data_IF_405491048887
#
_entry.id   IF_405491048887
#
_cell.length_a   1.000
_cell.length_b   1.000
_cell.length_c   1.000
_cell.angle_alpha   90.00
_cell.angle_beta   90.00
_cell.angle_gamma   90.00
#
_symmetry.space_group_name_H-M   'P 1'
#
loop_
_entity.id
_entity.type
_entity.pdbx_description
1 polymer ?
#
# COMPACT_ATOMS: atom_id res chain seq x y z
N UNK A 1 23.07 -57.76 38.89
CA UNK A 1 22.75 -56.83 39.95
C UNK A 1 21.27 -56.30 40.14
N UNK A 2 20.18 -57.20 40.39
CA UNK A 2 20.06 -56.86 41.59
C UNK A 2 18.40 -55.26 41.14
N UNK A 3 17.24 -55.52 40.99
CA UNK A 3 16.15 -55.55 42.15
C UNK A 3 15.87 -54.03 42.23
N UNK A 4 14.95 -53.92 42.13
CA UNK A 4 13.45 -54.23 42.32
C UNK A 4 12.54 -54.09 43.65
N UNK A 5 11.27 -53.19 43.46
CA UNK A 5 10.56 -53.23 44.69
C UNK A 5 10.17 -51.45 44.44
N UNK A 6 9.20 -51.24 44.58
CA UNK A 6 7.60 -51.43 44.58
C UNK A 6 7.26 -50.17 46.26
N UNK A 7 6.03 -49.85 46.07
CA UNK A 7 5.22 -49.88 46.92
C UNK A 7 5.62 -48.67 48.53
N UNK A 8 4.02 -48.22 49.13
CA UNK A 8 2.97 -47.92 49.11
C UNK A 8 2.39 -46.70 50.04
N UNK A 9 1.50 -46.48 49.84
CA UNK A 9 0.35 -45.80 50.75
C UNK A 9 0.25 -46.01 51.64
N UNK A 10 -0.04 -45.21 52.73
CA UNK A 10 -1.23 -44.86 53.99
C UNK A 10 -0.89 -43.62 54.65
N UNK A 11 -2.01 -42.81 54.75
CA UNK A 11 -3.45 -42.42 55.53
C UNK A 11 -3.14 -42.73 57.01
N UNK A 12 -3.80 -41.62 57.51
CA UNK A 12 -4.29 -41.69 59.19
C UNK A 12 -4.77 -40.33 59.38
N UNK A 13 -5.72 -40.32 60.36
CA UNK A 13 -6.96 -39.47 60.58
C UNK A 13 -7.06 -38.71 61.81
N UNK A 14 -8.03 -37.56 62.21
CA UNK A 14 -8.66 -37.26 63.08
C UNK A 14 -7.77 -35.57 63.99
N UNK A 15 -8.81 -35.00 64.44
CA UNK A 15 -9.74 -35.02 65.12
C UNK A 15 -10.63 -33.85 65.40
N UNK A 16 -11.65 -33.42 65.30
CA UNK A 16 -12.71 -32.81 66.39
C UNK A 16 -12.52 -31.48 66.80
N UNK A 17 -13.22 -30.46 66.70
CA UNK A 17 -14.22 -30.50 67.60
C UNK A 17 -15.59 -29.15 67.29
N UNK A 18 -16.42 -28.84 67.05
CA UNK A 18 -17.74 -27.94 67.57
C UNK A 18 -17.49 -26.48 67.89
N UNK A 19 -18.42 -25.64 67.61
CA UNK A 19 -19.35 -25.14 67.99
C UNK A 19 -20.26 -24.50 67.39
N UNK A 20 -21.70 -24.15 67.32
CA UNK A 20 -23.21 -23.20 67.27
C UNK A 20 -22.63 -21.76 66.53
N UNK A 21 -24.19 -22.65 65.60
CA UNK A 21 -24.90 -21.46 64.95
C UNK A 21 -25.58 -20.42 66.37
N UNK A 22 -25.93 -19.24 65.63
CA UNK A 22 -27.52 -19.02 65.42
C UNK A 22 -27.53 -17.81 64.56
N UNK A 23 -29.08 -17.93 64.10
CA UNK A 23 -29.44 -16.75 63.05
C UNK A 23 -29.02 -15.18 63.29
N UNK A 24 -28.98 -15.07 61.79
CA UNK A 24 -28.95 -13.69 61.63
C UNK A 24 -29.53 -12.96 60.55
N UNK A 25 -30.37 -12.59 59.56
CA UNK A 25 -31.01 -11.86 58.29
C UNK A 25 -30.20 -12.08 57.38
N UNK A 26 -31.47 -12.23 55.96
CA UNK A 26 -31.57 -12.01 54.96
C UNK A 26 -31.00 -10.46 55.01
N UNK A 27 -29.96 -10.61 53.66
CA UNK A 27 -29.88 -9.14 52.86
C UNK A 27 -29.96 -9.70 51.59
N UNK A 28 -31.11 -9.91 50.62
CA UNK A 28 -31.34 -9.65 49.21
C UNK A 28 -30.10 -8.65 48.79
N UNK A 29 -28.94 -8.76 48.28
CA UNK A 29 -28.23 -7.55 47.26
C UNK A 29 -29.28 -8.31 46.09
N UNK A 30 -29.33 -7.08 45.38
CA UNK A 30 -29.83 -7.48 43.71
C UNK A 30 -28.65 -6.71 42.87
N UNK A 31 -28.13 -7.66 42.30
CA UNK A 31 -27.16 -7.45 41.63
C UNK A 31 -28.44 -6.99 40.63
N UNK A 32 -27.97 -6.00 40.02
CA UNK A 32 -28.03 -5.28 38.46
C UNK A 32 -27.60 -5.62 37.79
N UNK A 33 -27.75 -6.10 36.82
CA UNK A 33 -26.99 -6.60 35.67
C UNK A 33 -27.36 -5.26 34.69
N UNK A 34 -26.16 -4.45 35.06
CA UNK A 34 -26.00 -3.12 34.28
C UNK A 34 -25.21 -4.21 32.97
N UNK A 35 -26.42 -4.15 31.73
CA UNK A 35 -25.96 -4.96 30.35
C UNK A 35 -25.22 -3.35 29.95
N UNK A 36 -23.90 -3.35 29.93
CA UNK A 36 -23.16 -2.70 29.35
C UNK A 36 -22.50 -3.26 27.78
N UNK A 37 -23.59 -2.59 27.28
CA UNK A 37 -22.98 -2.26 25.59
C UNK A 37 -22.17 -1.93 25.50
N UNK A 38 -21.23 -2.71 24.75
CA UNK A 38 -19.68 -2.16 24.35
C UNK A 38 -20.53 -1.89 22.91
N UNK A 39 -20.61 -0.97 22.96
CA UNK A 39 -20.66 -0.35 21.57
C UNK A 39 -18.87 -0.32 20.93
N UNK A 40 -18.83 -1.87 20.49
CA UNK A 40 -17.70 -1.54 19.86
C UNK A 40 -17.60 -0.49 18.64
N UNK A 41 -17.05 0.23 19.04
CA UNK A 41 -16.84 1.88 17.73
C UNK A 41 -16.35 0.81 16.45
N UNK A 42 -17.53 0.50 15.33
CA UNK A 42 -16.86 -0.18 14.66
C UNK A 42 -15.68 1.52 13.66
N UNK A 43 -14.48 1.17 14.15
CA UNK A 43 -13.89 2.12 13.49
C UNK A 43 -14.17 1.54 12.12
N UNK A 44 -14.82 2.92 11.16
CA UNK A 44 -15.25 3.17 9.68
C UNK A 44 -13.38 3.28 9.47
N UNK A 45 -12.98 2.76 8.70
CA UNK A 45 -11.51 2.69 8.17
C UNK A 45 -11.36 3.92 7.92
N UNK A 46 -11.12 4.30 7.79
CA UNK A 46 -10.88 6.30 7.51
C UNK A 46 -10.76 6.36 6.22
N UNK A 47 -11.33 6.54 5.14
CA UNK A 47 -11.02 6.69 3.74
C UNK A 47 -9.57 7.47 3.53
N UNK A 48 -8.70 6.01 2.92
CA UNK A 48 -7.48 6.65 2.96
C UNK A 48 -6.75 7.37 1.34
N UNK A 49 -8.07 7.84 1.05
CA UNK A 49 -7.91 8.75 -0.24
C UNK A 49 -9.41 9.63 -0.28
N UNK A 50 -8.73 10.41 -0.63
CA UNK A 50 -9.88 11.82 -0.96
C UNK A 50 -9.66 12.34 -2.76
N UNK A 51 -10.74 13.34 -3.08
CA UNK A 51 -10.73 13.87 -4.31
C UNK A 51 -9.84 14.82 -3.98
N UNK A 52 -9.77 15.45 -3.21
CA UNK A 52 -8.68 17.01 -2.77
C UNK A 52 -7.20 15.94 -2.61
N UNK A 53 -7.15 14.65 -2.13
CA UNK A 53 -5.86 14.19 -1.77
C UNK A 53 -5.47 14.04 -3.75
N UNK A 54 -6.15 13.25 -4.28
CA UNK A 54 -6.30 12.98 -5.83
C UNK A 54 -5.81 14.30 -6.95
N UNK A 55 -6.45 15.46 -6.60
CA UNK A 55 -6.28 16.70 -7.16
C UNK A 55 -5.20 16.83 -6.77
N UNK A 56 -4.47 16.89 -5.50
CA UNK A 56 -3.26 17.96 -4.71
C UNK A 56 -2.20 17.01 -5.27
N UNK A 57 -2.47 15.79 -5.37
CA UNK A 57 -1.44 14.66 -5.56
C UNK A 57 -0.61 15.10 -7.38
N UNK A 58 -1.49 15.71 -8.32
CA UNK A 58 -1.22 16.56 -9.18
C UNK A 58 -1.46 17.73 -9.45
N UNK A 59 -0.78 18.47 -8.31
CA UNK A 59 -0.89 19.92 -9.02
C UNK A 59 -0.62 20.49 -7.62
N UNK A 60 -0.24 20.06 -5.95
CA UNK A 60 0.39 20.94 -5.48
C UNK A 60 2.41 20.22 -5.36
N UNK A 61 3.27 20.89 -5.29
CA UNK A 61 4.80 20.61 -5.16
C UNK A 61 4.86 19.13 -4.29
N UNK A 62 6.04 18.61 -5.09
CA UNK A 62 6.51 17.81 -4.07
C UNK A 62 7.02 18.11 -2.62
N UNK A 63 6.77 16.96 -1.38
CA UNK A 63 7.11 17.19 -0.09
C UNK A 63 8.69 17.59 0.01
N UNK A 64 9.57 16.66 -1.37
CA UNK A 64 10.49 16.51 -1.17
C UNK A 64 11.34 16.41 -2.46
N UNK A 65 12.94 16.62 -2.30
CA UNK A 65 13.29 15.85 -3.78
C UNK A 65 13.78 14.81 -4.02
N UNK A 66 13.45 13.55 -4.96
CA UNK A 66 13.52 12.28 -5.24
C UNK A 66 15.19 12.34 -5.32
N UNK A 67 15.85 11.60 -4.55
CA UNK A 67 17.40 11.69 -4.53
C UNK A 67 17.85 11.11 -5.39
N UNK A 68 18.90 11.70 -6.33
CA UNK A 68 19.30 11.25 -7.63
C UNK A 68 19.02 11.40 -8.87
N UNK A 69 18.24 12.41 -9.01
CA UNK A 69 17.58 12.62 -9.93
C UNK A 69 17.50 14.19 -10.54
N UNK A 70 17.86 14.00 -11.63
CA UNK A 70 18.71 15.09 -12.27
C UNK A 70 17.33 16.17 -12.39
N UNK A 71 17.61 17.35 -12.10
CA UNK A 71 16.80 18.49 -11.83
C UNK A 71 16.20 19.12 -13.23
N UNK A 72 16.92 18.44 -14.48
CA UNK A 72 16.53 18.43 -15.74
C UNK A 72 15.30 17.97 -16.09
N UNK A 73 14.48 16.90 -15.19
CA UNK A 73 14.15 15.91 -15.63
C UNK A 73 13.02 16.40 -14.77
N UNK A 74 11.88 17.05 -15.85
CA UNK A 74 10.79 17.44 -15.66
C UNK A 74 10.05 17.09 -14.15
N UNK A 75 9.85 15.61 -14.04
CA UNK A 75 9.01 15.07 -13.06
C UNK A 75 9.88 15.12 -11.68
N UNK A 76 10.86 15.16 -11.66
CA UNK A 76 12.06 15.20 -10.59
C UNK A 76 11.60 17.28 -9.40
N UNK A 77 10.79 18.25 -10.40
CA UNK A 77 10.51 19.23 -9.76
C UNK A 77 8.80 19.46 -9.36
N UNK A 78 8.06 18.77 -10.29
CA UNK A 78 6.39 19.03 -10.08
C UNK A 78 6.05 17.45 -10.29
N UNK A 79 4.70 17.35 -9.85
CA UNK A 79 3.68 16.06 -11.12
C UNK A 79 3.59 16.67 -12.40
N UNK A 80 3.42 15.83 -13.14
CA UNK A 80 3.34 16.27 -14.49
C UNK A 80 2.40 15.38 -15.25
N UNK A 81 2.14 15.45 -16.42
CA UNK A 81 1.37 14.67 -17.70
C UNK A 81 2.84 14.46 -18.26
N UNK A 82 2.35 13.00 -18.79
CA UNK A 82 3.65 12.14 -19.98
C UNK A 82 2.48 12.31 -21.18
N UNK A 83 2.19 11.51 -21.84
CA UNK A 83 1.47 10.97 -22.86
C UNK A 83 -0.65 11.23 -22.18
N UNK A 84 -0.75 10.99 -21.00
CA UNK A 84 -2.04 12.17 -20.78
C UNK A 84 -3.66 10.77 -20.76
N UNK A 85 -4.44 11.27 -21.39
CA UNK A 85 -5.10 10.64 -22.34
C UNK A 85 -4.89 10.13 -23.66
N UNK A 86 -3.58 9.84 -24.20
CA UNK A 86 -3.43 10.17 -25.51
C UNK A 86 -2.21 8.47 -25.69
N UNK A 87 -2.93 7.38 -25.32
CA UNK A 87 -1.92 6.55 -25.83
C UNK A 87 -1.42 6.04 -26.92
N UNK A 88 -2.39 6.48 -27.70
CA UNK A 88 -2.06 6.26 -29.42
C UNK A 88 -1.76 4.87 -30.02
N UNK A 89 -0.94 4.45 -30.13
CA UNK A 89 -0.54 2.76 -30.92
C UNK A 89 -0.15 1.99 -29.66
N UNK A 90 0.04 2.61 -28.38
CA UNK A 90 -0.41 1.61 -27.50
C UNK A 90 -0.99 0.82 -27.09
N UNK A 91 -1.52 -0.51 -26.63
CA UNK A 91 -2.77 -1.49 -26.46
C UNK A 91 -2.67 -2.22 -25.39
N UNK A 92 -1.49 -1.96 -24.15
CA UNK A 92 -1.49 -2.14 -23.18
C UNK A 92 -1.17 -1.05 -22.11
N UNK A 93 -1.28 -0.95 -20.77
CA UNK A 93 -1.18 -0.53 -19.76
C UNK A 93 -0.82 -1.10 -18.64
N UNK A 94 0.31 -0.19 -17.86
CA UNK A 94 0.37 -0.74 -16.30
C UNK A 94 0.60 0.25 -14.99
N UNK A 95 -0.24 -0.07 -14.60
CA UNK A 95 -0.13 0.91 -12.93
C UNK A 95 1.47 0.62 -12.02
N UNK A 96 2.01 2.02 -11.93
CA UNK A 96 3.37 1.96 -11.59
C UNK A 96 3.48 2.59 -10.27
N UNK A 97 4.89 2.83 -9.81
CA UNK A 97 5.30 3.87 -9.00
C UNK A 97 6.61 4.06 -8.61
N UNK A 98 7.00 4.87 -7.76
CA UNK A 98 8.36 5.14 -7.16
C UNK A 98 8.47 5.22 -5.48
N UNK A 99 9.05 4.37 -5.21
CA UNK A 99 9.87 4.96 -3.84
C UNK A 99 11.26 5.30 -3.75
N UNK A 100 11.64 6.73 -3.32
CA UNK A 100 13.04 7.27 -2.96
C UNK A 100 13.14 7.81 -2.22
N UNK A 101 14.22 7.83 -1.44
CA UNK A 101 14.77 8.46 -0.27
C UNK A 101 14.78 9.81 -0.66
N UNK A 102 14.59 10.70 0.39
CA UNK A 102 15.01 12.29 -0.43
C UNK A 102 15.93 12.69 -0.08
N UNK A 103 16.43 13.79 -1.46
CA UNK A 103 17.85 14.06 -1.77
C UNK A 103 18.52 14.58 -0.58
N UNK A 104 18.02 15.23 0.35
CA UNK A 104 18.42 15.76 1.82
C UNK A 104 18.70 14.06 2.13
N UNK A 105 18.80 13.16 2.27
CA UNK A 105 18.97 11.73 2.54
C UNK A 105 17.76 11.47 3.94
N UNK A 106 18.33 10.60 4.21
CA UNK A 106 17.06 9.41 4.91
C UNK A 106 17.96 8.74 6.33
N UNK A 107 17.99 9.46 7.62
CA UNK A 107 18.36 9.14 8.44
C UNK A 107 18.34 7.55 9.20
N UNK A 108 17.00 7.17 8.75
CA UNK A 108 16.27 6.17 9.77
C UNK A 108 17.16 4.79 9.20
N UNK A 109 17.19 4.14 10.07
CA UNK A 109 18.13 2.68 9.41
C UNK A 109 17.07 1.45 9.86
N UNK A 110 16.33 1.67 10.76
CA UNK A 110 15.16 0.31 11.16
C UNK A 110 14.10 0.87 10.62
N UNK A 111 13.63 1.54 9.64
CA UNK A 111 12.34 1.86 8.96
C UNK A 111 12.40 1.22 7.63
N UNK A 112 11.19 0.57 7.06
CA UNK A 112 10.72 0.21 5.83
C UNK A 112 8.94 1.07 5.54
N UNK A 113 9.30 1.01 3.73
CA UNK A 113 7.97 1.59 3.46
C UNK A 113 7.07 0.15 3.45
N UNK A 114 6.15 0.32 4.28
CA UNK A 114 5.00 -0.95 3.65
C UNK A 114 3.93 -0.37 2.42
N UNK A 115 3.74 -0.87 1.17
CA UNK A 115 2.98 -0.81 0.16
C UNK A 115 1.96 -2.19 0.06
N UNK A 116 0.65 -1.52 -0.18
CA UNK A 116 -0.62 -2.50 -0.38
C UNK A 116 -1.83 -2.09 -1.43
N UNK A 117 -2.77 -2.57 -2.31
CA UNK A 117 -3.44 -1.90 -2.84
C UNK A 117 -3.72 -1.28 -3.79
N UNK A 118 -2.43 -1.54 -4.47
CA UNK A 118 -2.01 -0.79 -6.20
C UNK A 118 -3.57 -1.07 -6.96
N UNK A 119 -3.61 -0.32 -7.08
CA UNK A 119 -5.04 -0.39 -8.46
C UNK A 119 -4.96 1.04 -9.78
N UNK A 120 -5.81 0.15 -10.81
CA UNK A 120 -5.61 1.03 -11.81
C UNK A 120 -6.71 1.64 -12.73
N UNK A 121 -7.25 2.69 -12.97
CA UNK A 121 -8.49 2.65 -13.81
C UNK A 121 -8.29 3.14 -14.92
N UNK A 122 -9.18 3.65 -15.43
CA UNK A 122 -9.61 4.47 -17.00
C UNK A 122 -11.11 5.09 -17.13
N UNK A 123 -10.83 5.99 -17.30
CA UNK A 123 -12.76 6.94 -17.58
C UNK A 123 -12.61 6.53 -19.14
N UNK A 124 -13.79 5.68 -19.49
CA UNK A 124 -14.36 5.62 -21.05
C UNK A 124 -14.48 7.09 -21.45
N UNK A 125 -14.44 7.00 -22.59
CA UNK A 125 -14.98 7.97 -23.51
C UNK A 125 -16.89 7.64 -24.10
N UNK A 126 -16.54 5.91 -24.22
CA UNK A 126 -17.87 5.83 -25.11
C UNK A 126 -19.15 6.17 -23.94
N UNK A 127 -18.46 4.98 -22.33
CA UNK A 127 -19.85 5.57 -21.73
C UNK A 127 -19.78 6.44 -20.39
N UNK A 128 -18.70 7.42 -20.72
CA UNK A 128 -18.09 8.27 -19.18
C UNK A 128 -18.11 7.55 -18.04
N UNK A 129 -18.09 6.47 -17.55
CA UNK A 129 -17.56 5.11 -16.44
C UNK A 129 -16.30 5.29 -16.02
N UNK A 130 -15.93 5.26 -15.13
CA UNK A 130 -14.84 4.59 -14.40
C UNK A 130 -14.56 3.07 -14.54
N UNK A 131 -13.92 2.25 -14.99
CA UNK A 131 -13.72 0.71 -14.95
C UNK A 131 -12.39 0.94 -14.41
N UNK A 132 -12.59 -0.51 -13.71
CA UNK A 132 -11.48 -1.03 -13.20
C UNK A 132 -10.51 -1.23 -14.01
N UNK A 133 -9.19 -1.66 -14.07
CA UNK A 133 -8.04 -1.97 -15.53
C UNK A 133 -7.55 -2.65 -14.67
N UNK A 134 -6.67 -2.89 -13.41
CA UNK A 134 -5.82 -3.36 -12.66
C UNK A 134 -6.13 -3.50 -11.10
N UNK A 135 -5.92 -4.73 -10.53
CA UNK A 135 -5.71 -4.31 -9.34
C UNK A 135 -5.41 -5.69 -8.36
N UNK A 136 -4.36 -5.03 -7.47
CA UNK A 136 -3.70 -6.24 -6.62
C UNK A 136 -3.55 -5.77 -5.22
N UNK A 137 -3.65 -6.52 -4.14
CA UNK A 137 -3.43 -5.92 -2.86
C UNK A 137 -1.90 -6.27 -2.53
N UNK A 138 -1.27 -5.96 -3.65
CA UNK A 138 0.61 -6.16 -3.09
C UNK A 138 1.47 -5.86 -4.71
N UNK A 139 2.56 -5.54 -4.67
CA UNK A 139 3.00 -4.67 -5.85
C UNK A 139 4.08 -5.57 -6.06
N UNK A 140 4.66 -6.04 -7.65
CA UNK A 140 5.76 -6.40 -7.86
C UNK A 140 7.16 -5.26 -7.94
N UNK A 141 8.26 -5.39 -7.92
CA UNK A 141 9.20 -4.45 -8.26
C UNK A 141 10.69 -4.40 -7.61
N UNK A 142 11.77 -3.95 -8.41
CA UNK A 142 12.94 -4.17 -8.46
C UNK A 142 13.60 -2.64 -8.01
N UNK A 143 15.05 -2.69 -7.67
CA UNK A 143 15.86 -2.00 -7.31
C UNK A 143 16.47 -1.01 -8.32
N UNK A 144 15.94 0.04 -8.80
CA UNK A 144 16.68 1.07 -10.03
C UNK A 144 17.83 2.21 -9.35
N UNK A 145 18.82 2.02 -10.50
CA UNK A 145 19.22 2.96 -10.35
C UNK A 145 18.87 4.20 -10.10
N UNK A 146 18.72 5.24 -9.35
CA UNK A 146 17.96 6.94 -9.05
C UNK A 146 17.39 7.46 -9.81
N UNK A 147 18.47 7.91 -11.42
CA UNK A 147 18.08 8.34 -12.55
C UNK A 147 17.28 7.30 -13.54
N UNK A 148 17.06 6.08 -13.46
CA UNK A 148 16.96 5.07 -14.51
C UNK A 148 17.97 5.04 -15.51
N UNK A 149 18.79 5.58 -15.50
CA UNK A 149 20.05 5.66 -16.64
C UNK A 149 20.60 3.87 -16.60
N UNK A 150 20.55 4.17 -17.90
CA UNK A 150 20.66 2.58 -18.97
C UNK A 150 19.99 1.64 -18.60
N UNK A 151 18.69 1.61 -17.71
CA UNK A 151 17.65 0.37 -17.11
C UNK A 151 18.64 -0.62 -15.89
N UNK A 152 19.52 0.18 -15.71
CA UNK A 152 20.45 -0.39 -14.64
C UNK A 152 19.05 -0.95 -13.16
N UNK A 153 19.39 -2.08 -12.86
CA UNK A 153 18.68 -2.43 -11.96
C UNK A 153 18.57 -4.14 -10.87
N UNK A 154 18.61 -4.21 -9.99
CA UNK A 154 19.22 -5.27 -9.10
C UNK A 154 17.56 -5.81 -8.18
N UNK A 155 17.57 -6.70 -7.50
CA UNK A 155 16.72 -6.85 -6.82
C UNK A 155 16.45 -6.10 -5.59
N UNK A 156 15.28 -5.99 -5.17
CA UNK A 156 15.06 -4.93 -4.06
C UNK A 156 14.80 -5.89 -2.54
N UNK A 157 15.22 -5.17 -1.69
CA UNK A 157 15.15 -5.98 -0.18
C UNK A 157 13.51 -5.77 0.62
N UNK A 158 13.13 -6.49 -0.41
CA UNK A 158 11.12 -7.24 -0.33
C UNK A 158 10.94 -7.94 0.86
N UNK A 159 10.37 -7.91 1.74
CA UNK A 159 9.33 -8.45 3.37
C UNK A 159 8.15 -8.83 2.83
N UNK A 160 7.36 -9.91 2.84
CA UNK A 160 5.63 -9.69 2.67
C UNK A 160 5.40 -9.59 4.37
N UNK A 161 4.44 -8.61 5.13
CA UNK A 161 3.50 -8.65 5.78
C UNK A 161 2.70 -9.07 6.43
N UNK A 162 2.73 -9.29 7.85
CA UNK A 162 1.06 -9.85 7.90
C UNK A 162 -0.12 -9.38 8.12
N UNK A 163 0.09 -8.06 7.72
CA UNK A 163 -1.50 -7.54 7.35
C UNK A 163 -1.44 -7.20 6.09
N UNK A 164 -1.22 -7.96 5.48
CA UNK A 164 -1.07 -7.50 4.01
C UNK A 164 0.37 -6.65 3.47
N UNK A 165 -0.22 -7.34 1.73
CA UNK A 165 1.20 -6.42 1.04
C UNK A 165 2.80 -6.77 1.31
N UNK A 166 3.02 -5.84 1.21
CA UNK A 166 4.62 -6.05 1.56
C UNK A 166 5.46 -4.71 1.75
N UNK A 167 6.40 -4.60 2.30
CA UNK A 167 7.55 -3.73 2.63
C UNK A 167 8.64 -3.99 2.29
N UNK A 168 9.06 -2.65 1.83
CA UNK A 168 10.80 -2.11 0.96
C UNK A 168 11.36 -1.63 1.79
N UNK A 169 12.84 -1.96 1.80
CA UNK A 169 14.18 -1.05 2.05
C UNK A 169 14.88 -0.07 0.83
N UNK A 170 14.59 1.51 0.37
CA UNK A 170 15.64 1.23 -0.60
C UNK A 170 17.27 0.73 -0.47
N UNK A 171 18.52 1.24 -1.34
CA UNK A 171 19.46 1.19 -0.97
C UNK A 171 20.40 2.03 -1.61
N UNK A 172 21.52 2.40 -1.26
CA UNK A 172 22.31 3.80 -1.41
C UNK A 172 22.35 3.44 -3.33
N UNK A 173 21.88 4.75 -4.04
CA UNK A 173 22.31 4.82 -5.33
C UNK A 173 20.94 4.27 -6.06
N UNK A 174 20.05 3.52 -5.90
CA UNK A 174 18.50 2.97 -6.03
C UNK A 174 17.08 3.29 -5.50
N UNK A 175 16.47 3.55 -6.17
CA UNK A 175 15.26 3.80 -5.78
C UNK A 175 14.47 2.40 -5.71
N UNK A 176 13.30 2.73 -5.20
CA UNK A 176 12.52 1.47 -5.99
C UNK A 176 11.18 1.35 -7.09
N UNK A 177 11.53 0.76 -8.02
CA UNK A 177 10.49 1.26 -9.06
C UNK A 177 9.49 -0.11 -8.27
N UNK A 178 7.85 0.47 -8.78
CA UNK A 178 6.69 -1.29 -8.38
C UNK A 178 6.32 -0.71 -9.25
N UNK A 179 5.12 -2.15 -9.66
CA UNK A 179 4.40 -2.14 -10.96
C UNK A 179 3.02 -3.03 -9.82
N UNK A 180 2.09 -3.08 -10.57
CA UNK A 180 1.12 -3.85 -10.36
C UNK A 180 1.26 -5.59 -10.48
N UNK A 181 0.69 -6.49 -9.76
CA UNK A 181 1.38 -7.90 -10.06
C UNK A 181 0.82 -8.75 -11.03
N UNK A 182 1.03 -10.00 -11.54
CA UNK A 182 0.16 -10.23 -12.72
C UNK A 182 0.13 -8.85 -14.06
N UNK A 183 1.46 -8.38 -14.38
CA UNK A 183 1.60 -8.27 -15.43
C UNK A 183 0.87 -6.69 -16.04
N UNK A 184 0.93 -6.49 -17.03
CA UNK A 184 0.48 -5.24 -18.13
C UNK A 184 -1.48 -6.09 -18.60
N UNK A 185 -2.20 -4.54 -18.40
CA UNK A 185 -3.50 -4.99 -18.72
C UNK A 185 -3.64 -4.35 -19.78
N UNK A 186 -4.91 -5.08 -20.61
CA UNK A 186 -4.41 -4.38 -22.20
C UNK A 186 -5.59 -3.51 -22.60
N UNK A 187 -5.65 -2.60 -23.08
CA UNK A 187 -6.43 -1.29 -22.96
C UNK A 187 -7.05 -1.30 -24.34
N UNK A 188 -8.00 0.13 -24.68
CA UNK A 188 -8.70 0.47 -26.13
C UNK A 188 -7.66 1.51 -25.97
N UNK A 189 -7.18 1.99 -26.48
CA UNK A 189 -6.92 3.23 -26.60
C UNK A 189 -7.82 4.52 -27.08
N UNK A 190 -8.72 4.26 -28.24
CA UNK A 190 -9.54 4.88 -28.78
C UNK A 190 -10.42 5.42 -27.21
N UNK A 191 -10.94 4.59 -26.66
CA UNK A 191 -11.93 4.76 -25.67
C UNK A 191 -10.94 5.52 -24.02
N UNK A 192 -9.74 5.85 -24.29
CA UNK A 192 -9.50 6.46 -22.43
C UNK A 192 -9.75 7.85 -22.77
N UNK A 193 -10.82 8.86 -21.91
CA UNK A 193 -10.89 10.19 -21.29
C UNK A 193 -10.28 10.54 -20.00
N UNK A 194 -9.80 9.19 -19.31
CA UNK A 194 -9.02 9.86 -18.38
C UNK A 194 -8.26 8.65 -17.66
N UNK A 195 -7.68 8.41 -17.31
CA UNK A 195 -6.45 7.40 -16.08
C UNK A 195 -6.25 8.04 -14.55
N UNK A 196 -6.46 6.71 -13.84
CA UNK A 196 -5.99 7.06 -12.54
C UNK A 196 -5.41 5.65 -12.06
N UNK A 197 -4.47 6.01 -11.31
CA UNK A 197 -3.65 4.76 -10.51
C UNK A 197 -3.44 5.48 -9.06
N UNK A 198 -3.59 4.61 -8.12
CA UNK A 198 -3.46 4.45 -6.71
C UNK A 198 -3.06 3.49 -5.80
N UNK A 199 -2.44 3.57 -4.97
CA UNK A 199 -1.72 2.70 -3.94
C UNK A 199 -1.88 3.28 -2.14
N UNK A 200 -1.63 2.30 -1.64
CA UNK A 200 -1.82 3.03 -0.20
C UNK A 200 -0.49 2.23 0.36
N UNK A 201 0.18 3.31 0.97
CA UNK A 201 1.92 3.14 1.54
C UNK A 201 1.55 3.91 2.91
N UNK A 202 2.40 3.09 3.83
CA UNK A 202 3.15 3.63 5.53
C UNK A 202 4.38 2.92 5.99
N UNK A 203 4.97 4.15 6.92
CA UNK A 203 5.94 3.56 7.58
C UNK A 203 5.51 2.33 8.42
N UNK A 204 6.34 1.23 8.54
CA UNK A 204 7.14 0.51 9.38
C UNK A 204 8.23 0.19 10.06
N UNK A 205 8.04 -0.55 11.50
CA UNK A 205 9.38 -0.74 11.77
C UNK A 205 10.25 -1.82 11.06
N UNK A 206 11.54 -2.16 10.81
CA UNK A 206 12.10 -3.10 9.91
C UNK A 206 12.42 -4.10 11.51
N UNK A 207 12.87 -4.07 12.08
CA UNK A 207 13.36 -4.77 13.22
C UNK A 207 12.45 -4.46 14.62
N UNK A 208 11.22 -5.31 14.97
CA UNK A 208 11.05 -5.10 16.55
C UNK A 208 11.72 -4.73 17.43
N UNK A 209 12.57 -5.81 17.58
CA UNK A 209 13.91 -6.04 18.99
C UNK A 209 14.71 -4.50 18.93
N UNK A 210 14.79 -3.48 17.83
CA UNK A 210 15.70 -2.37 17.58
C UNK A 210 14.78 -1.26 17.54
N UNK A 211 15.48 0.16 18.02
CA UNK A 211 14.69 1.40 18.15
C UNK A 211 14.12 2.04 17.28
N UNK A 212 12.63 2.01 17.29
CA UNK A 212 11.37 2.67 16.53
C UNK A 212 12.04 4.26 15.92
N UNK A 213 12.37 3.89 14.57
CA UNK A 213 13.61 5.46 14.13
C UNK A 213 11.90 5.84 13.01
N UNK A 214 11.05 5.42 13.00
CA UNK A 214 10.10 5.84 11.77
C UNK A 214 10.11 7.64 11.81
N UNK A 215 10.16 7.88 12.49
CA UNK A 215 9.96 9.96 12.85
C UNK A 215 11.15 10.50 12.32
N UNK A 216 11.74 9.58 12.25
CA UNK A 216 13.37 10.44 11.28
C UNK A 216 13.57 10.01 9.92
N UNK A 217 12.54 9.21 9.41
CA UNK A 217 12.15 8.48 8.17
C UNK A 217 12.00 9.81 6.94
N UNK A 218 12.81 9.79 6.03
CA UNK A 218 12.61 10.81 5.03
C UNK A 218 12.16 9.98 3.71
N UNK A 219 11.56 8.88 3.42
CA UNK A 219 10.84 8.11 2.21
C UNK A 219 9.96 9.01 1.33
N UNK A 220 10.01 8.85 0.35
CA UNK A 220 8.69 9.75 -0.76
C UNK A 220 8.71 8.88 -1.79
N UNK A 221 7.06 8.95 -1.95
CA UNK A 221 6.39 7.81 -3.31
C UNK A 221 5.65 8.72 -3.86
N UNK A 222 6.11 8.39 -5.51
CA UNK A 222 5.10 8.52 -6.25
C UNK A 222 4.44 7.78 -6.70
N UNK A 223 3.08 7.86 -7.33
CA UNK A 223 2.18 6.91 -8.42
C UNK A 223 2.45 7.23 -9.26
N UNK A 224 2.27 6.74 -10.67
CA UNK A 224 2.53 6.79 -12.24
C UNK A 224 1.87 5.51 -12.60
N UNK A 225 1.90 5.41 -14.49
CA UNK A 225 1.34 4.37 -14.93
C UNK A 225 2.48 4.33 -16.22
N UNK A 226 2.41 3.54 -16.86
CA UNK A 226 3.05 3.44 -18.09
C UNK A 226 1.97 2.55 -19.69
N UNK A 227 1.91 3.65 -20.23
CA UNK A 227 1.25 2.97 -21.64
C UNK A 227 2.60 1.78 -22.30
N UNK A 228 2.29 0.75 -23.07
CA UNK A 228 3.07 -0.26 -23.44
C UNK A 228 2.25 -0.21 -24.53
N UNK A 229 3.26 -1.05 -25.82
CA UNK A 229 2.90 -1.13 -27.33
C UNK A 229 1.48 -2.81 -27.02
N UNK A 230 2.23 -3.63 -26.04
CA UNK A 230 1.15 -4.76 -25.65
C UNK A 230 1.56 -5.73 -24.67
N UNK A 231 1.00 -6.36 -24.14
CA UNK A 231 1.22 -7.02 -22.58
C UNK A 231 2.60 -7.80 -22.59
N UNK A 232 3.48 -8.32 -23.78
CA UNK A 232 4.55 -8.74 -23.53
C UNK A 232 5.75 -8.22 -24.07
N UNK A 233 5.75 -6.77 -24.31
CA UNK A 233 6.71 -6.06 -25.18
C UNK A 233 8.00 -5.48 -23.90
N UNK A 234 8.73 -6.15 -24.32
CA UNK A 234 10.09 -5.71 -23.67
C UNK A 234 10.23 -4.19 -23.55
N UNK A 235 11.05 -3.70 -22.60
CA UNK A 235 11.64 -2.25 -22.75
C UNK A 235 12.26 -2.16 -23.56
N UNK A 236 12.33 -1.22 -24.47
CA UNK A 236 13.31 -0.95 -25.93
C UNK A 236 13.62 1.10 -25.69
N UNK A 237 14.26 1.01 -24.80
CA UNK A 237 14.34 2.81 -24.81
C UNK A 237 13.14 3.85 -24.79
N UNK A 238 12.14 3.04 -24.62
CA UNK A 238 10.99 4.17 -24.26
C UNK A 238 10.57 4.24 -26.16
N UNK A 239 10.89 3.66 -26.53
CA UNK A 239 9.99 3.18 -28.17
C UNK A 239 8.77 2.18 -28.24
N UNK A 240 8.76 1.14 -26.72
CA UNK A 240 7.50 -0.18 -26.25
C UNK A 240 6.82 0.67 -25.21
N UNK A 241 7.72 1.72 -24.67
CA UNK A 241 6.15 2.10 -23.63
C UNK A 241 6.57 3.68 -23.62
N UNK A 242 5.65 4.68 -22.94
CA UNK A 242 5.82 5.85 -23.05
C UNK A 242 4.92 6.33 -21.42
N UNK A 243 5.37 6.88 -20.72
CA UNK A 243 4.55 7.54 -19.33
C UNK A 243 3.25 8.03 -19.16
N UNK A 244 2.12 7.37 -18.51
CA UNK A 244 0.85 8.01 -18.60
C UNK A 244 1.18 9.83 -17.90
N UNK A 245 1.40 10.03 -16.47
CA UNK A 245 2.09 10.89 -16.10
C UNK A 245 2.42 10.21 -14.78
N UNK A 246 2.50 11.45 -13.66
CA UNK A 246 3.43 10.93 -12.55
C UNK A 246 2.93 11.87 -11.90
N UNK A 247 2.68 11.30 -10.32
CA UNK A 247 2.13 12.04 -9.37
C UNK A 247 3.00 12.96 -8.85
N UNK A 248 2.85 13.41 -7.42
CA UNK A 248 4.05 14.34 -6.49
C UNK A 248 4.65 13.35 -5.92
N UNK A 249 5.66 13.76 -5.64
CA UNK A 249 6.71 13.02 -4.63
C UNK A 249 6.22 13.45 -3.20
N UNK A 250 5.51 12.74 -2.39
CA UNK A 250 4.60 12.53 -1.15
C UNK A 250 5.63 12.07 -0.16
N UNK A 251 5.87 12.48 1.19
CA UNK A 251 6.81 11.92 2.52
C UNK A 251 5.08 10.63 2.64
N UNK A 252 5.87 9.67 2.65
CA UNK A 252 5.19 8.57 3.65
C UNK A 252 5.44 8.64 5.08
N UNK A 253 4.42 8.59 6.07
CA UNK A 253 3.98 8.58 7.58
C UNK A 253 3.51 7.49 7.55
N UNK A 254 4.05 7.18 9.46
CA UNK A 254 3.68 5.80 9.73
C UNK A 254 2.16 5.75 9.81
N UNK A 255 1.38 6.29 9.45
CA UNK A 255 -0.02 6.31 9.22
C UNK A 255 -0.35 5.88 7.48
N UNK A 256 -1.98 4.84 7.28
CA UNK A 256 -2.10 4.72 5.83
C UNK A 256 -2.24 6.11 5.36
N UNK A 257 -1.42 6.03 4.36
CA UNK A 257 -2.08 6.96 3.24
C UNK A 257 -1.99 6.79 1.72
N UNK A 258 -3.10 7.08 0.84
CA UNK A 258 -3.06 7.43 -0.76
C UNK A 258 -2.37 8.26 -1.08
N UNK A 259 -1.62 7.49 -2.01
CA UNK A 259 -0.32 7.73 -3.45
C UNK A 259 -1.49 8.00 -4.02
N UNK A 260 -0.95 8.67 -5.36
CA UNK A 260 -2.22 8.90 -6.69
C UNK A 260 -1.72 9.47 -8.05
N UNK A 261 -1.71 9.03 -9.08
CA UNK A 261 -1.42 10.09 -10.19
C UNK A 261 -3.18 9.76 -10.81
N UNK A 262 -3.20 10.82 -11.41
CA UNK A 262 -4.54 11.35 -12.77
C UNK A 262 -4.11 11.55 -13.77
N UNK A 263 -4.31 11.44 -14.88
CA UNK A 263 -4.40 12.52 -16.14
C UNK A 263 -5.44 12.97 -16.67
N UNK A 264 -6.10 13.40 -15.36
CA UNK A 264 -7.23 14.37 -15.43
C UNK A 264 -7.32 15.51 -14.96
N UNK A 265 -7.57 16.66 -15.76
CA UNK A 265 -7.82 17.68 -14.82
C UNK A 265 -8.56 17.81 -13.49
N UNK A 266 -8.49 18.86 -12.56
CA UNK A 266 -8.81 19.06 -11.24
C UNK A 266 -10.32 19.09 -11.57
N UNK A 267 -10.91 20.02 -13.07
CA UNK A 267 -12.28 20.46 -13.02
C UNK A 267 -13.28 19.72 -13.70
N UNK A 268 -12.27 18.10 -14.48
CA UNK A 268 -12.62 16.93 -15.11
C UNK A 268 -13.00 16.00 -13.71
N UNK A 269 -11.92 15.79 -13.04
CA UNK A 269 -12.04 14.99 -11.42
C UNK A 269 -13.47 15.43 -10.81
N UNK A 270 -13.36 16.48 -10.25
CA UNK A 270 -14.87 16.68 -9.59
C UNK A 270 -15.97 16.73 -10.43
N UNK A 271 -15.54 16.82 -10.94
CA UNK A 271 -17.03 16.31 -12.44
C UNK A 271 -17.52 14.96 -12.04
N UNK A 272 -16.63 14.06 -12.65
CA UNK A 272 -16.90 12.65 -12.84
C UNK A 272 -15.37 11.95 -11.97
N UNK A 273 -15.63 11.60 -10.06
CA UNK A 273 -14.74 11.33 -9.18
C UNK A 273 -14.37 10.43 -9.75
N UNK A 274 -12.81 9.74 -10.05
CA UNK A 274 -12.80 8.11 -9.84
C UNK A 274 -13.17 7.09 -8.43
N UNK A 275 -13.11 6.08 -8.57
CA UNK A 275 -13.58 5.28 -7.09
C UNK A 275 -12.24 5.56 -6.35
N UNK A 276 -12.59 6.21 -4.72
CA UNK A 276 -11.68 6.65 -3.66
C UNK A 276 -11.27 5.55 -2.45
N UNK A 277 -11.81 4.50 -2.77
CA UNK A 277 -11.76 3.42 -1.84
C UNK A 277 -10.97 2.07 -2.74
N UNK A 278 -9.99 2.10 -2.79
CA UNK A 278 -9.38 0.67 -3.53
C UNK A 278 -9.31 -0.41 -3.03
N UNK A 279 -9.99 -0.47 -1.59
CA UNK A 279 -9.81 -1.39 -0.44
C UNK A 279 -12.15 -2.27 -0.50
N UNK A 280 -12.48 -1.47 -1.57
CA UNK A 280 -14.09 -2.04 -1.30
C UNK A 280 -13.97 -2.43 -2.85
N UNK A 281 -13.48 -2.46 -3.42
CA UNK A 281 -13.41 -2.97 -5.00
C UNK A 281 -13.44 -4.34 -5.09
N UNK A 282 -14.24 -5.32 -5.44
CA UNK A 282 -13.94 -6.86 -5.59
C UNK A 282 -12.55 -6.93 -6.41
N UNK A 283 -12.09 -8.10 -6.31
CA UNK A 283 -11.05 -8.19 -7.48
C UNK A 283 -11.80 -9.00 -8.58
N UNK A 284 -11.14 -8.72 -9.41
CA UNK A 284 -12.43 -9.04 -10.56
C UNK A 284 -11.92 -10.68 -10.77
N UNK A 285 -12.92 -11.36 -11.41
CA UNK A 285 -12.63 -12.52 -11.54
C UNK A 285 -11.54 -12.73 -12.63
N UNK A 286 -10.48 -13.44 -12.18
CA UNK A 286 -9.08 -14.45 -12.88
C UNK A 286 -9.58 -14.43 -14.62
N UNK A 287 -9.43 -13.71 -15.18
CA UNK A 287 -9.84 -14.41 -16.24
C UNK A 287 -8.90 -15.78 -16.46
N UNK A 288 -9.71 -16.63 -16.36
CA UNK A 288 -9.33 -18.26 -16.40
C UNK A 288 -7.80 -18.21 -17.41
N UNK A 289 -7.32 -19.08 -16.63
CA UNK A 289 -5.92 -19.93 -17.74
C UNK A 289 -6.92 -20.93 -18.39
N UNK A 290 -6.82 -20.34 -19.48
CA UNK A 290 -7.71 -22.07 -20.08
C UNK A 290 -5.93 -22.43 -20.90
N UNK A 291 -6.17 -23.84 -20.75
CA UNK A 291 -4.73 -24.53 -20.80
C UNK A 291 -3.83 -24.61 -21.57
#
# INVERSE_FOLDING_TARGET
MKSGVRHARRLCAKTRDRWLRPLGLVALVLSLAACGSLASSLHRPSQANSLDTVIGDMTLPHEGRPLGVPEHYDWAIAPRIGMGNEPRHFRAMIAAGQVYEDAQGNPARNTRVQIRNIRAFYLSKRDRQWHLLQASDSVEGASYRQDFANNTSKPASIRAEADGGLSIKTSTGYNFHFWTTGGRAPIQPEDIAGVFTTVQARLIQDDPKRADDRHNARYLLSMSGDYWLNEQSPWDAFKTNGDIAIGRFKRVTPQWQSFNMSSLPAAALKKNPPPLNPAQLPPTPSSSRKP
#
